data_IF_382098570538
#
_entry.id   IF_382098570538
#
_cell.length_a   1.000
_cell.length_b   1.000
_cell.length_c   1.000
_cell.angle_alpha   90.00
_cell.angle_beta   90.00
_cell.angle_gamma   90.00
#
_symmetry.space_group_name_H-M   'P 1'
#
loop_
_entity.id
_entity.type
_entity.pdbx_description
1 polymer ?
#
# COMPACT_ATOMS: atom_id res chain seq x y z
N UNK A 1 4.87 -7.40 -12.43
CA UNK A 1 3.96 -6.19 -12.72
C UNK A 1 4.97 -5.34 -13.38
N UNK A 2 4.93 -4.54 -14.79
CA UNK A 2 5.67 -3.81 -15.33
C UNK A 2 5.92 -2.78 -14.68
N UNK A 3 7.05 -2.28 -14.67
CA UNK A 3 8.12 -0.75 -14.14
C UNK A 3 7.24 -0.12 -14.54
N UNK A 4 6.37 -0.22 -15.87
CA UNK A 4 5.70 1.20 -16.33
C UNK A 4 4.89 1.68 -15.68
N UNK A 5 4.07 1.00 -14.46
CA UNK A 5 3.19 1.69 -14.03
C UNK A 5 3.50 2.06 -12.36
N UNK A 6 5.23 1.96 -11.99
CA UNK A 6 5.35 2.15 -10.92
C UNK A 6 5.06 3.62 -10.45
N UNK A 7 4.58 3.58 -9.38
CA UNK A 7 3.88 4.93 -8.14
C UNK A 7 2.58 5.43 -8.60
N UNK A 8 2.01 4.74 -9.45
CA UNK A 8 0.14 5.05 -9.65
C UNK A 8 -0.20 4.05 -8.05
N UNK A 9 -1.93 5.23 -7.84
CA UNK A 9 -2.08 4.44 -7.09
C UNK A 9 -2.82 3.30 -7.27
N UNK A 10 -2.91 2.90 -8.16
CA UNK A 10 -3.08 1.59 -8.64
C UNK A 10 -1.80 0.48 -8.65
N UNK A 11 -1.03 0.67 -8.60
CA UNK A 11 0.22 -0.61 -8.71
C UNK A 11 0.42 -0.34 -7.16
N UNK A 12 0.20 0.73 -6.30
CA UNK A 12 0.59 0.39 -4.96
C UNK A 12 -0.54 -0.40 -4.01
N UNK A 13 -1.78 0.11 -4.62
CA UNK A 13 -2.96 -0.82 -4.14
C UNK A 13 -2.75 -1.96 -4.39
N UNK A 14 -2.44 -2.80 -5.69
CA UNK A 14 -2.15 -4.22 -5.98
C UNK A 14 -1.13 -4.60 -5.15
N UNK A 15 -0.34 -3.96 -5.02
CA UNK A 15 0.96 -4.74 -3.95
C UNK A 15 0.21 -4.98 -2.68
N UNK A 16 -0.34 -4.01 -1.87
CA UNK A 16 -0.90 -3.98 -1.11
C UNK A 16 -1.57 -4.99 -0.69
N UNK A 17 -2.45 -5.24 -1.70
CA UNK A 17 -3.66 -6.21 -1.59
C UNK A 17 -3.16 -7.68 -2.00
N UNK A 18 -1.86 -7.82 -2.78
CA UNK A 18 -0.77 -8.68 -2.77
C UNK A 18 -0.33 -9.59 -1.58
N UNK A 19 0.03 -8.71 -1.00
CA UNK A 19 0.82 -8.31 0.76
C UNK A 19 -0.19 -9.14 1.61
N UNK A 20 -1.28 -9.30 1.29
CA UNK A 20 -2.62 -9.55 2.14
C UNK A 20 -3.43 -10.99 1.56
N UNK A 21 -3.19 -11.14 0.29
CA UNK A 21 -3.30 -12.16 0.14
C UNK A 21 -2.02 -13.88 0.27
N UNK A 22 -1.29 -13.30 -0.06
CA UNK A 22 -0.17 -13.97 0.46
C UNK A 22 -0.06 -14.12 2.21
N UNK A 23 -1.09 -13.70 2.85
CA UNK A 23 -0.56 -13.94 4.61
C UNK A 23 0.32 -13.75 5.49
N UNK A 24 1.01 -12.33 4.59
CA UNK A 24 1.86 -11.33 5.71
C UNK A 24 0.77 -10.82 6.95
N UNK A 25 -0.59 -10.73 6.70
CA UNK A 25 -1.24 -10.05 7.66
C UNK A 25 -2.37 -10.42 8.57
N UNK A 26 -2.70 -11.70 8.04
CA UNK A 26 -3.39 -12.18 9.05
C UNK A 26 -2.73 -12.77 10.10
N UNK A 27 -1.21 -12.78 9.79
CA UNK A 27 -0.71 -13.25 10.92
C UNK A 27 -0.23 -12.20 11.44
N UNK A 28 0.02 -10.62 11.42
CA UNK A 28 0.88 -9.38 12.08
C UNK A 28 0.67 -8.31 10.95
N UNK A 29 -0.82 -7.74 12.07
CA UNK A 29 -0.53 -6.39 11.27
C UNK A 29 -0.09 -5.24 10.68
N UNK A 30 1.13 -5.53 12.03
CA UNK A 30 2.35 -4.60 11.60
C UNK A 30 3.34 -4.98 10.25
N UNK A 31 3.23 -6.00 9.93
CA UNK A 31 3.54 -6.53 8.65
C UNK A 31 3.43 -5.53 7.19
N UNK A 32 1.92 -5.39 7.24
CA UNK A 32 1.28 -3.72 6.35
C UNK A 32 2.53 -2.70 6.27
N UNK A 33 2.51 -2.03 7.68
CA UNK A 33 3.02 -0.82 7.78
C UNK A 33 4.94 -1.17 8.03
N UNK A 34 5.44 -2.24 8.23
CA UNK A 34 6.97 -2.56 7.63
C UNK A 34 6.68 -2.62 6.11
N UNK A 35 5.56 -2.82 4.97
CA UNK A 35 5.54 -3.32 3.49
C UNK A 35 5.06 -1.84 2.78
N UNK A 36 4.93 -0.95 3.77
CA UNK A 36 4.70 0.44 3.46
C UNK A 36 5.88 1.49 3.71
N UNK A 37 6.79 1.06 4.68
CA UNK A 37 8.07 1.64 4.79
C UNK A 37 8.87 1.39 4.04
N UNK A 38 9.07 -0.04 3.63
CA UNK A 38 9.99 -0.66 2.50
C UNK A 38 9.58 0.31 0.98
N UNK A 39 8.53 0.51 0.78
CA UNK A 39 7.28 1.19 -0.44
C UNK A 39 8.20 2.45 -0.14
N UNK A 40 7.91 3.57 1.00
CA UNK A 40 8.18 4.36 0.70
C UNK A 40 9.47 4.89 0.63
N UNK A 41 10.44 3.75 1.60
CA UNK A 41 12.15 3.92 0.65
C UNK A 41 12.54 3.69 -0.48
N UNK A 42 11.84 2.69 -1.26
CA UNK A 42 11.92 2.68 -2.88
C UNK A 42 11.67 3.76 -3.39
N UNK A 43 10.27 4.87 -2.96
CA UNK A 43 9.78 5.75 -3.59
C UNK A 43 10.97 6.50 -3.46
N UNK A 44 11.81 6.97 -2.26
CA UNK A 44 12.68 8.05 -2.06
C UNK A 44 14.03 7.74 -3.19
N UNK A 45 14.37 6.49 -3.30
CA UNK A 45 15.63 5.82 -3.89
C UNK A 45 15.25 6.15 -5.68
N UNK A 46 13.84 6.04 -5.65
CA UNK A 46 13.61 6.09 -7.53
C UNK A 46 13.01 7.48 -8.18
N UNK A 47 12.72 8.15 -7.35
CA UNK A 47 12.22 9.47 -7.67
C UNK A 47 13.59 10.18 -8.31
N UNK A 48 12.99 10.77 -9.30
CA UNK A 48 14.05 11.42 -10.34
C UNK A 48 14.28 13.25 -9.68
N UNK A 49 13.51 13.60 -8.71
CA UNK A 49 12.84 14.38 -7.98
C UNK A 49 12.38 15.36 -7.12
N UNK A 50 12.27 16.22 -6.03
CA UNK A 50 11.38 16.40 -5.19
C UNK A 50 10.15 16.29 -5.46
N UNK A 51 9.64 16.72 -6.93
CA UNK A 51 7.94 16.94 -7.27
C UNK A 51 7.78 16.16 -7.99
N UNK A 52 8.62 14.78 -8.45
CA UNK A 52 8.43 13.32 -8.55
C UNK A 52 8.45 12.59 -7.66
N UNK A 53 8.91 12.66 -6.02
CA UNK A 53 8.95 11.98 -4.88
C UNK A 53 7.49 12.48 -4.30
N UNK A 54 7.08 13.44 -3.90
CA UNK A 54 6.00 13.87 -3.52
C UNK A 54 5.03 13.66 -3.57
N UNK A 55 4.80 13.55 -5.26
CA UNK A 55 3.62 12.99 -6.31
C UNK A 55 3.59 10.93 -5.38
N UNK A 56 4.74 10.97 -6.12
CA UNK A 56 4.54 9.39 -5.69
C UNK A 56 4.32 8.90 -3.81
N UNK A 57 5.24 9.56 -3.18
CA UNK A 57 4.63 9.38 -1.13
C UNK A 57 2.81 9.98 -1.90
N UNK A 58 2.39 10.75 -2.05
CA UNK A 58 1.22 10.90 -2.04
C UNK A 58 0.00 10.11 -2.54
N UNK A 59 0.53 9.19 -3.67
CA UNK A 59 -0.19 8.06 -4.18
C UNK A 59 0.35 6.70 -3.62
N UNK A 60 1.06 6.59 -2.84
CA UNK A 60 1.44 5.47 -2.20
C UNK A 60 0.51 5.67 -0.83
N UNK A 61 0.43 6.68 -0.06
CA UNK A 61 -0.58 7.40 1.08
C UNK A 61 -2.22 7.07 0.44
N UNK A 62 -2.33 7.73 -0.73
CA UNK A 62 -3.27 7.54 -0.79
C UNK A 62 -3.88 6.03 -0.76
N UNK A 63 -3.23 5.29 -1.40
CA UNK A 63 -3.51 3.97 -1.52
C UNK A 63 -3.62 2.91 0.00
N UNK A 64 -2.50 3.57 0.86
CA UNK A 64 -2.40 3.19 1.85
C UNK A 64 -3.50 3.07 2.89
N UNK A 65 -4.15 4.21 2.56
CA UNK A 65 -5.44 4.77 3.32
C UNK A 65 -6.68 3.52 2.83
N UNK A 66 -6.67 3.85 1.66
CA UNK A 66 -7.78 2.98 0.79
C UNK A 66 -7.63 1.50 1.13
N UNK A 67 -6.57 0.76 1.59
CA UNK A 67 -6.52 -0.07 2.84
C UNK A 67 -6.89 -0.93 3.70
N UNK A 68 -7.00 0.55 4.44
CA UNK A 68 -7.05 0.75 6.07
C UNK A 68 -8.80 0.79 6.12
N UNK A 69 -9.17 1.55 4.92
CA UNK A 69 -11.42 1.68 4.83
C UNK A 69 -11.45 0.38 4.72
N UNK A 70 -10.92 -0.37 3.76
CA UNK A 70 -11.08 -1.66 3.33
C UNK A 70 -10.92 -3.00 4.19
N UNK A 71 -9.79 -2.94 5.17
CA UNK A 71 -9.49 -3.93 5.89
C UNK A 71 -10.90 -3.80 7.26
N UNK A 72 -10.98 -2.40 7.91
CA UNK A 72 -12.18 -1.89 8.74
C UNK A 72 -13.67 -1.70 7.96
N UNK A 73 -13.73 -2.14 7.03
CA UNK A 73 -15.28 -2.09 6.22
C UNK A 73 -15.43 -3.76 6.42
N UNK A 74 -14.01 -4.53 6.10
CA UNK A 74 -14.37 -6.10 6.41
C UNK A 74 -14.69 -6.66 7.75
N UNK A 75 -14.11 -5.89 8.78
CA UNK A 75 -14.25 -6.42 9.99
C UNK A 75 -15.76 -6.12 10.21
N UNK A 76 -16.52 -5.33 10.07
CA UNK A 76 -18.31 -4.86 10.73
C UNK A 76 -18.88 -6.26 9.41
N UNK A 77 -18.42 -6.72 8.78
CA UNK A 77 -19.54 -7.30 7.82
C UNK A 77 -19.01 -9.30 8.25
N UNK A 78 -18.10 -9.09 8.76
CA UNK A 78 -18.05 -10.43 9.53
C UNK A 78 -18.70 -10.77 11.09
N UNK A 79 -18.86 -9.42 11.83
CA UNK A 79 -19.09 -9.50 12.93
C UNK A 79 -20.74 -9.24 12.87
N UNK A 80 -21.06 -9.12 11.84
CA UNK A 80 -22.92 -8.74 12.03
C UNK A 80 -23.41 -10.24 11.87
N UNK A 81 -24.11 -10.59 13.10
CA UNK A 81 -24.97 -11.28 13.43
C UNK A 81 -26.50 -10.90 13.45
#
# INVERSE_FOLDING_TARGET
MSDFLFGTVEYFTNDFQACIMNNLTIENPSAIKAHYAKLKAEVIRRAENQADQEKLLHNLDKAYQRLKVNLIGAEDEENGS
#
